data_IF_325817802586
#
_entry.id   IF_325817802586
#
_cell.length_a   1.000
_cell.length_b   1.000
_cell.length_c   1.000
_cell.angle_alpha   90.00
_cell.angle_beta   90.00
_cell.angle_gamma   90.00
#
_symmetry.space_group_name_H-M   'P 1'
#
loop_
_entity.id
_entity.type
_entity.pdbx_description
1 polymer ?
#
# COMPACT_ATOMS: atom_id res chain seq x y z
N UNK A 1 11.00 -16.52 20.67
CA UNK A 1 10.10 -15.03 20.77
C UNK A 1 8.37 -15.04 19.87
N UNK A 2 7.72 -16.06 20.21
CA UNK A 2 6.52 -15.60 19.89
C UNK A 2 5.73 -14.26 20.03
N UNK A 3 5.88 -13.51 18.93
CA UNK A 3 4.87 -11.78 18.37
C UNK A 3 3.54 -12.41 18.30
N UNK A 4 2.68 -11.73 19.13
CA UNK A 4 1.25 -12.09 18.55
C UNK A 4 0.42 -11.68 17.61
N UNK A 5 -0.99 -12.58 17.31
CA UNK A 5 -1.93 -12.52 16.39
C UNK A 5 -2.34 -11.02 17.10
N UNK A 6 -2.63 -10.05 16.48
CA UNK A 6 -3.81 -9.10 16.02
C UNK A 6 -4.00 -7.48 15.57
N UNK A 7 -5.00 -7.74 14.70
CA UNK A 7 -4.98 -6.22 14.00
C UNK A 7 -3.75 -5.80 12.86
N UNK A 8 -3.22 -6.37 11.86
CA UNK A 8 -2.72 -5.71 11.10
C UNK A 8 -4.35 -5.42 10.01
N UNK A 9 -4.35 -4.13 9.96
CA UNK A 9 -5.07 -3.32 8.96
C UNK A 9 -4.78 -3.87 7.71
N UNK A 10 -5.75 -4.62 7.41
CA UNK A 10 -5.74 -5.02 5.67
C UNK A 10 -5.08 -3.83 4.68
N UNK A 11 -4.10 -3.99 3.92
CA UNK A 11 -3.40 -2.80 3.27
C UNK A 11 -3.32 -3.27 2.57
N UNK A 12 -3.97 -2.94 1.27
CA UNK A 12 -3.40 -3.21 -0.12
C UNK A 12 -1.93 -2.91 -0.35
N UNK A 13 -1.27 -3.31 -0.71
CA UNK A 13 0.03 -3.60 -1.44
C UNK A 13 0.28 -2.91 -2.65
N UNK A 14 1.12 -1.76 -3.21
CA UNK A 14 0.98 -1.62 -5.04
C UNK A 14 2.17 -0.69 -4.73
N UNK A 15 2.40 -0.03 -5.80
CA UNK A 15 3.47 0.68 -6.77
C UNK A 15 2.57 1.43 -7.32
N UNK A 16 3.26 3.13 -7.51
CA UNK A 16 3.26 3.98 -8.65
C UNK A 16 4.07 3.19 -9.24
N UNK A 17 3.49 4.20 -10.59
CA UNK A 17 4.44 4.05 -11.64
C UNK A 17 6.12 4.77 -12.11
N UNK A 18 6.39 5.18 -10.87
CA UNK A 18 7.95 5.62 -10.79
C UNK A 18 8.70 4.29 -10.21
N UNK A 19 7.81 3.17 -8.98
CA UNK A 19 8.42 2.41 -8.57
C UNK A 19 8.64 1.13 -9.08
N UNK A 20 10.06 1.04 -9.58
CA UNK A 20 10.43 -0.77 -9.95
C UNK A 20 10.16 -1.40 -9.13
N UNK A 21 9.38 -2.79 -9.27
CA UNK A 21 9.48 -4.03 -8.81
C UNK A 21 10.69 -4.18 -7.99
N UNK A 22 10.67 -4.71 -6.39
CA UNK A 22 11.20 -5.08 -6.37
C UNK A 22 13.01 -4.57 -5.58
N UNK A 23 12.79 -3.46 -6.68
CA UNK A 23 14.01 -2.71 -5.81
C UNK A 23 13.73 -1.42 -5.10
N UNK A 24 12.71 -1.39 -5.70
CA UNK A 24 11.66 0.58 -4.35
C UNK A 24 10.87 0.03 -3.78
N UNK A 25 10.90 0.66 -2.76
CA UNK A 25 9.91 0.47 -1.76
C UNK A 25 8.27 0.50 -2.43
N UNK A 26 7.49 -0.06 -1.31
CA UNK A 26 6.18 -0.22 -1.82
C UNK A 26 4.96 0.94 -1.23
N UNK A 27 3.73 1.02 -2.09
CA UNK A 27 2.58 1.31 -1.70
C UNK A 27 1.74 1.05 -0.75
N UNK A 28 1.33 1.09 0.42
CA UNK A 28 0.41 0.65 1.35
C UNK A 28 -0.67 1.60 1.27
N UNK A 29 -1.90 0.66 0.64
CA UNK A 29 -3.33 1.42 0.77
C UNK A 29 -4.25 1.45 1.08
N UNK A 30 -5.11 2.15 1.96
CA UNK A 30 -6.55 1.95 2.57
C UNK A 30 -7.93 2.63 2.07
N UNK A 31 -9.01 2.07 1.68
CA UNK A 31 -9.35 0.57 2.31
C UNK A 31 -8.69 -0.24 1.59
N UNK A 32 -8.62 -1.44 2.16
CA UNK A 32 -8.40 -3.01 1.14
C UNK A 32 -9.34 -3.64 0.84
N UNK A 33 -10.05 -3.28 -0.60
CA UNK A 33 -11.01 -4.02 -1.30
C UNK A 33 -10.59 -4.74 -2.03
N UNK A 34 -10.97 -6.32 -2.44
CA UNK A 34 -9.92 -7.16 -3.66
C UNK A 34 -10.62 -6.39 -5.10
N UNK A 35 -11.71 -5.26 -5.45
CA UNK A 35 -11.77 -4.97 -6.70
C UNK A 35 -10.49 -3.96 -7.44
N UNK A 36 -9.85 -3.72 -5.77
CA UNK A 36 -8.82 -2.48 -6.44
C UNK A 36 -6.99 -4.07 -6.95
N UNK A 37 -7.30 -4.83 -6.60
CA UNK A 37 -6.28 -5.68 -6.72
C UNK A 37 -5.93 -6.04 -8.58
N UNK A 38 -4.93 -5.86 -8.89
CA UNK A 38 -4.44 -5.75 -10.62
C UNK A 38 -5.22 -4.49 -11.13
N UNK A 39 -5.49 -3.63 -10.94
CA UNK A 39 -5.94 -2.96 -11.19
C UNK A 39 -5.23 -1.43 -10.76
N UNK A 40 -5.63 -0.36 -12.01
CA UNK A 40 -5.03 0.83 -12.07
C UNK A 40 -5.98 2.09 -11.01
N UNK A 41 -5.28 2.62 -10.11
CA UNK A 41 -6.25 3.58 -9.46
C UNK A 41 -5.48 4.35 -8.73
N UNK A 42 -6.16 5.73 -8.98
CA UNK A 42 -5.57 7.06 -8.58
C UNK A 42 -5.86 7.12 -7.19
N UNK A 43 -4.71 7.17 -6.41
CA UNK A 43 -3.99 7.67 -4.84
C UNK A 43 -3.40 8.63 -4.48
N UNK A 44 -3.84 9.17 -3.53
CA UNK A 44 -3.21 10.47 -3.06
C UNK A 44 -2.08 9.68 -1.51
N UNK A 45 -1.04 9.86 -1.58
CA UNK A 45 0.02 10.16 -0.75
C UNK A 45 -0.34 10.84 0.90
N UNK A 46 -0.88 9.89 1.60
CA UNK A 46 -1.31 10.70 3.06
C UNK A 46 0.52 10.95 3.46
N UNK A 47 1.21 10.13 3.99
CA UNK A 47 2.24 9.88 4.31
C UNK A 47 3.27 8.79 4.28
N UNK A 48 4.85 9.38 4.35
CA UNK A 48 6.16 8.12 3.74
C UNK A 48 6.77 7.87 5.10
N UNK A 49 7.25 6.89 4.28
CA UNK A 49 8.54 6.31 5.42
C UNK A 49 9.97 6.09 4.77
N UNK A 50 10.59 5.39 4.88
CA UNK A 50 12.00 5.86 4.49
C UNK A 50 12.50 5.26 3.06
N UNK A 51 11.54 4.16 2.61
CA UNK A 51 11.32 3.64 1.61
C UNK A 51 9.78 3.27 0.61
N UNK A 52 8.99 3.54 1.52
CA UNK A 52 7.35 3.23 1.70
C UNK A 52 6.61 4.42 1.33
N UNK A 53 5.71 4.40 1.16
CA UNK A 53 5.02 5.64 0.76
C UNK A 53 3.20 4.58 1.58
N UNK A 54 2.44 5.79 1.87
CA UNK A 54 1.09 5.35 2.55
C UNK A 54 -0.15 6.69 1.84
N UNK A 55 -0.74 5.78 1.46
CA UNK A 55 -1.84 6.36 1.01
C UNK A 55 -3.19 6.12 0.86
N UNK A 56 -4.21 6.91 0.16
CA UNK A 56 -5.45 6.74 0.11
C UNK A 56 -6.25 6.57 -1.49
N UNK A 57 -6.99 5.62 -1.79
CA UNK A 57 -7.53 5.08 -2.90
C UNK A 57 -8.62 6.54 -2.84
N UNK A 58 -8.56 7.43 -4.27
CA UNK A 58 -9.22 8.36 -4.34
C UNK A 58 -10.69 8.21 -5.13
N UNK A 59 -12.10 8.25 -4.84
CA UNK A 59 -13.07 7.34 -5.29
C UNK A 59 -13.22 8.32 -7.39
#
# INVERSE_FOLDING_TARGET
MEESSDQTPQFLLGRTQYQAPEVDGVVYLQPCHQKYINSLQQVVITSTDVYDLKGKIVP
#
